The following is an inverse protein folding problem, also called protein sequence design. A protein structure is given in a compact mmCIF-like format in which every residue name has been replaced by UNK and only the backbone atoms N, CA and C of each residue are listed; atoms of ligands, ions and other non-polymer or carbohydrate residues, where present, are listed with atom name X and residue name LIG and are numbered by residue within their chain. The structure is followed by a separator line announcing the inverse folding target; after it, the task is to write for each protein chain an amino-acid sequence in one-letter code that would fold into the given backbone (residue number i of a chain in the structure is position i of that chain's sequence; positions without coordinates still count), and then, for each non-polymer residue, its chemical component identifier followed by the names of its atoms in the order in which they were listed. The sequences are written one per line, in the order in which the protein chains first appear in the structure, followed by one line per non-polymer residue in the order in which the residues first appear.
data_IF_926591109191
#
_entry.id   IF_926591109191
#
_cell.length_a   1.000
_cell.length_b   1.000
_cell.length_c   1.000
_cell.angle_alpha   90.00
_cell.angle_beta   90.00
_cell.angle_gamma   90.00
#
_symmetry.space_group_name_H-M   'P 1'
#
loop_
_entity.id
_entity.type
_entity.pdbx_description
1 polymer ?
#
# COMPACT_ATOMS: atom_id res chain seq x y z
N UNK A 1 -31.34 -12.94 4.87
CA UNK A 1 -30.70 -11.47 4.40
C UNK A 1 -30.69 -10.99 6.00
N UNK A 2 -30.18 -10.84 7.11
CA UNK A 2 -30.36 -10.67 8.37
C UNK A 2 -29.31 -9.33 8.00
N UNK A 3 -29.48 -7.93 7.98
CA UNK A 3 -29.01 -6.83 8.02
C UNK A 3 -28.13 -6.43 9.02
N UNK A 4 -26.77 -7.20 9.54
CA UNK A 4 -25.91 -6.34 10.84
C UNK A 4 -24.77 -5.56 10.06
N UNK A 5 -25.26 -4.38 9.88
CA UNK A 5 -24.17 -3.27 10.00
C UNK A 5 -24.03 -2.82 11.45
N UNK A 6 -23.00 -3.81 11.77
CA UNK A 6 -22.98 -3.66 13.59
C UNK A 6 -21.64 -2.24 13.30
N UNK A 7 -21.78 -1.34 14.01
CA UNK A 7 -20.87 0.01 14.50
C UNK A 7 -20.27 1.27 13.49
N UNK A 8 -21.50 2.37 12.76
CA UNK A 8 -20.48 3.27 12.84
C UNK A 8 -20.52 4.48 13.87
N UNK A 9 -20.57 3.89 15.26
CA UNK A 9 -20.55 4.56 16.23
C UNK A 9 -19.40 5.33 16.41
N UNK A 10 -18.26 4.56 16.26
CA UNK A 10 -16.39 4.90 15.98
C UNK A 10 -16.21 6.51 15.67
N UNK A 11 -16.68 5.98 14.42
CA UNK A 11 -16.43 7.28 13.10
C UNK A 11 -17.46 8.61 13.26
N UNK A 12 -18.24 8.38 13.89
CA UNK A 12 -19.17 9.56 14.25
C UNK A 12 -18.55 10.05 15.30
N UNK A 13 -18.43 9.64 16.32
CA UNK A 13 -17.09 10.39 17.56
C UNK A 13 -15.98 11.26 17.52
N UNK A 14 -15.63 10.74 16.17
CA UNK A 14 -13.98 11.55 15.66
C UNK A 14 -14.52 12.37 14.79
N UNK A 15 -15.64 12.19 14.53
CA UNK A 15 -16.06 13.38 13.54
C UNK A 15 -16.40 14.74 14.15
N UNK A 16 -17.63 14.51 15.64
CA UNK A 16 -17.51 15.25 16.35
C UNK A 16 -16.62 15.76 17.53
N UNK A 17 -15.41 15.23 17.68
CA UNK A 17 -14.50 15.54 18.50
C UNK A 17 -13.08 16.90 17.46
N UNK A 18 -13.22 16.61 16.08
CA UNK A 18 -12.75 17.42 14.83
C UNK A 18 -13.97 18.92 15.23
N UNK A 19 -15.22 18.86 14.77
CA UNK A 19 -15.55 20.28 15.23
C UNK A 19 -14.82 21.44 16.19
N UNK A 20 -14.62 21.02 16.97
CA UNK A 20 -13.90 21.94 18.02
C UNK A 20 -12.73 22.30 17.87
N UNK A 21 -12.08 21.36 17.44
CA UNK A 21 -10.30 21.49 16.98
C UNK A 21 -10.17 22.73 16.01
N UNK A 22 -11.39 23.40 15.22
CA UNK A 22 -11.20 24.19 14.28
C UNK A 22 -11.62 25.91 14.64
N UNK A 23 -11.00 26.36 16.10
CA UNK A 23 -11.04 27.86 16.35
C UNK A 23 -10.39 28.51 16.48
N UNK A 24 -8.79 28.08 16.15
CA UNK A 24 -7.46 28.87 15.58
C UNK A 24 -7.64 29.83 14.48
N UNK A 25 -6.97 31.18 15.14
CA UNK A 25 -7.14 31.73 13.52
C UNK A 25 -6.15 30.59 12.11
N UNK A 26 -6.83 31.22 10.79
CA UNK A 26 -6.98 30.45 10.07
C UNK A 26 -5.35 31.08 9.49
N UNK A 27 -4.51 29.67 9.63
CA UNK A 27 -2.94 29.73 9.53
C UNK A 27 -2.88 29.11 8.07
N UNK A 28 -2.32 30.07 7.07
CA UNK A 28 -1.76 30.04 5.55
C UNK A 28 -1.22 28.96 5.38
N UNK A 29 -1.75 27.78 4.65
CA UNK A 29 -1.44 26.73 4.13
C UNK A 29 -0.98 26.52 2.74
N UNK A 30 0.07 25.45 2.31
CA UNK A 30 0.21 25.72 1.07
C UNK A 30 -0.69 24.31 0.18
N UNK A 31 -1.37 25.40 -0.74
CA UNK A 31 -2.72 24.30 -1.40
C UNK A 31 -2.41 23.04 -1.96
N UNK A 32 -0.87 22.86 -1.93
CA UNK A 32 -0.17 21.46 -2.81
C UNK A 32 -0.01 20.99 -1.81
N UNK A 33 0.71 20.51 -0.82
CA UNK A 33 1.01 20.03 0.73
C UNK A 33 0.49 20.52 1.62
N UNK A 34 -0.25 21.15 1.83
CA UNK A 34 -0.81 21.53 3.55
C UNK A 34 -0.16 21.77 4.54
N UNK A 35 1.70 22.20 4.30
CA UNK A 35 2.31 22.79 5.10
C UNK A 35 2.22 24.05 5.59
N UNK A 36 2.66 25.01 6.66
CA UNK A 36 2.41 26.63 6.95
C UNK A 36 3.21 27.51 6.31
N UNK A 37 2.62 27.93 5.24
CA UNK A 37 3.70 29.01 5.26
C UNK A 37 4.82 29.98 5.68
N UNK A 38 4.56 29.94 6.57
CA UNK A 38 5.36 30.59 7.89
C UNK A 38 6.45 29.93 8.16
N UNK A 39 6.50 28.75 8.12
CA UNK A 39 7.45 27.94 8.44
C UNK A 39 8.59 28.10 7.35
N UNK A 40 8.20 28.41 6.20
CA UNK A 40 9.05 27.88 5.29
C UNK A 40 9.26 29.72 4.59
N UNK A 41 9.01 30.22 5.69
CA UNK A 41 9.55 31.83 4.64
C UNK A 41 10.59 31.79 3.96
N UNK A 42 11.90 31.35 3.89
CA UNK A 42 13.25 31.12 3.05
C UNK A 42 12.99 30.37 1.92
N UNK A 43 11.83 29.78 1.52
CA UNK A 43 11.77 29.15 0.11
C UNK A 43 10.35 28.90 -0.32
N UNK A 44 9.60 29.99 0.52
CA UNK A 44 7.82 30.26 0.38
C UNK A 44 8.03 31.25 -1.34
N UNK A 45 7.02 30.91 -2.59
CA UNK A 45 6.71 31.53 -3.18
C UNK A 45 5.55 32.38 -3.74
N UNK A 46 5.74 33.53 -4.48
CA UNK A 46 4.29 34.52 -4.58
C UNK A 46 3.56 34.46 -5.62
N UNK A 47 2.54 33.68 -5.60
CA UNK A 47 2.08 33.59 -6.95
C UNK A 47 0.96 35.00 -7.37
N UNK A 48 1.24 35.77 -8.24
CA UNK A 48 -0.22 36.88 -8.56
C UNK A 48 -1.06 36.32 -9.62
N UNK A 49 -1.71 36.32 -9.64
CA UNK A 49 -2.73 35.41 -11.43
C UNK A 49 -3.11 36.52 -11.56
N UNK A 50 -3.54 36.56 -13.14
CA UNK A 50 -3.60 37.43 -14.13
C UNK A 50 -5.18 38.40 -13.56
N UNK A 51 -5.60 37.80 -12.45
CA UNK A 51 -6.93 38.30 -12.36
C UNK A 51 -6.84 39.05 -11.07
N UNK A 52 -5.44 39.14 -10.37
CA UNK A 52 -5.27 40.02 -9.26
C UNK A 52 -5.24 39.04 -8.03
N UNK A 53 -5.55 37.45 -7.87
CA UNK A 53 -5.65 37.09 -6.54
C UNK A 53 -4.13 36.55 -6.33
N UNK A 54 -3.63 36.46 -5.41
CA UNK A 54 -2.31 36.15 -4.76
C UNK A 54 -2.62 34.78 -4.00
N UNK A 55 -1.61 34.11 -4.28
CA UNK A 55 -1.35 32.90 -3.40
C UNK A 55 0.23 32.55 -3.01
N UNK A 56 0.19 31.66 -2.28
CA UNK A 56 1.45 31.16 -1.87
C UNK A 56 1.65 29.92 -1.56
N UNK A 57 3.03 29.11 -2.26
CA UNK A 57 3.39 28.44 -1.73
C UNK A 57 4.30 27.97 -1.17
N UNK A 58 4.93 26.92 -0.34
CA UNK A 58 6.10 26.91 0.95
C UNK A 58 7.09 26.58 0.10
N UNK A 59 7.20 26.59 -1.09
CA UNK A 59 8.22 26.03 -2.02
C UNK A 59 8.29 26.20 -3.85
N UNK A 60 9.51 26.19 -4.11
CA UNK A 60 9.62 26.05 -5.60
C UNK A 60 8.70 25.15 -6.34
N UNK A 61 8.87 23.69 -5.64
CA UNK A 61 8.56 21.95 -6.16
C UNK A 61 7.27 22.60 -6.24
N UNK A 62 6.40 23.38 -5.31
CA UNK A 62 4.56 23.22 -5.03
C UNK A 62 4.61 24.63 -6.27
N UNK A 63 5.46 25.25 -6.18
CA UNK A 63 4.99 26.35 -7.14
C UNK A 63 4.91 25.67 -8.44
N UNK A 64 5.87 24.97 -8.92
CA UNK A 64 6.50 24.14 -10.44
C UNK A 64 4.88 23.61 -10.73
N UNK A 65 4.37 22.73 -9.57
CA UNK A 65 3.18 21.99 -10.13
C UNK A 65 2.31 23.06 -10.18
N UNK A 66 1.45 23.79 -9.56
CA UNK A 66 0.79 24.97 -10.07
C UNK A 66 0.67 25.64 -11.50
N UNK A 67 1.95 25.73 -11.87
CA UNK A 67 2.35 26.59 -12.86
C UNK A 67 2.09 25.54 -14.21
N UNK A 68 2.62 24.22 -13.72
CA UNK A 68 2.62 23.47 -15.00
C UNK A 68 1.11 23.01 -15.31
N UNK A 69 0.38 22.55 -13.96
CA UNK A 69 -1.10 22.38 -14.13
C UNK A 69 -1.83 23.94 -14.51
N UNK A 70 -1.50 24.99 -14.50
CA UNK A 70 -2.47 26.24 -14.86
C UNK A 70 -2.09 26.39 -16.54
N UNK A 71 -0.48 26.65 -16.82
CA UNK A 71 0.33 26.97 -17.81
C UNK A 71 0.70 28.77 -17.00
N UNK A 72 2.28 28.93 -17.77
CA UNK A 72 2.60 29.63 -17.09
C UNK A 72 2.34 31.19 -17.32
N UNK A 73 1.38 31.74 -18.17
CA UNK A 73 0.85 32.26 -18.95
C UNK A 73 -0.47 32.77 -18.24
N UNK A 74 -0.99 31.67 -16.94
CA UNK A 74 -2.08 32.77 -15.85
C UNK A 74 -1.55 33.49 -14.63
N UNK A 75 -0.36 33.89 -14.84
CA UNK A 75 0.10 34.27 -13.67
C UNK A 75 0.72 35.82 -13.94
N UNK A 76 0.68 36.91 -13.68
CA UNK A 76 0.88 38.52 -13.52
C UNK A 76 2.59 38.23 -13.60
N UNK A 77 2.93 37.65 -11.91
CA UNK A 77 3.96 37.35 -11.68
C UNK A 77 4.15 36.44 -10.76
N UNK A 78 5.51 35.47 -10.75
CA UNK A 78 5.78 34.41 -9.86
C UNK A 78 7.26 35.14 -9.49
N UNK A 79 7.28 35.29 -8.00
CA UNK A 79 8.05 35.97 -7.07
C UNK A 79 8.16 35.00 -6.36
N UNK A 80 10.27 34.25 -6.30
CA UNK A 80 10.75 33.38 -5.73
C UNK A 80 11.78 33.99 -5.05
N UNK A 81 11.97 33.39 -3.54
CA UNK A 81 13.22 33.69 -2.94
C UNK A 81 14.69 33.27 -3.03
N UNK A 82 15.50 34.02 -3.69
CA UNK A 82 16.94 33.82 -3.84
C UNK A 82 17.62 32.66 -2.27
N UNK A 83 18.40 31.66 -2.75
CA UNK A 83 18.89 31.08 -1.55
C UNK A 83 19.51 32.04 -1.20
N UNK A 84 20.86 32.46 -1.77
CA UNK A 84 21.53 33.37 -1.07
C UNK A 84 21.64 35.04 -0.24
N UNK A 85 20.91 35.65 -1.37
CA UNK A 85 20.75 36.65 -1.12
C UNK A 85 19.32 37.47 -0.22
N UNK A 86 18.47 36.08 -0.26
CA UNK A 86 17.24 36.25 0.38
C UNK A 86 15.74 37.39 -0.09
N UNK A 87 16.29 38.08 -1.46
CA UNK A 87 15.78 38.84 -2.08
C UNK A 87 14.53 38.43 -2.51
N UNK A 88 13.78 38.98 -2.89
CA UNK A 88 12.26 37.96 -4.28
C UNK A 88 12.95 38.39 -5.71
N UNK A 89 12.98 37.61 -6.48
CA UNK A 89 13.12 37.77 -7.95
C UNK A 89 12.19 37.08 -8.65
N UNK A 90 12.18 37.38 -10.29
CA UNK A 90 11.27 36.52 -11.06
C UNK A 90 11.34 34.79 -11.55
N UNK A 91 10.60 34.11 -11.37
CA UNK A 91 10.98 32.61 -11.75
C UNK A 91 11.49 32.32 -12.87
N UNK A 92 10.92 33.16 -14.28
CA UNK A 92 11.55 32.73 -15.02
C UNK A 92 12.97 33.17 -14.99
N UNK A 93 13.75 33.96 -14.71
CA UNK A 93 15.00 34.48 -14.48
C UNK A 93 15.84 33.34 -13.97
N UNK A 94 15.39 31.96 -13.16
CA UNK A 94 16.02 31.52 -12.10
C UNK A 94 16.61 30.52 -13.00
N UNK A 95 18.02 30.22 -11.77
CA UNK A 95 18.56 28.45 -12.08
C UNK A 95 18.14 27.68 -11.09
N UNK A 96 18.06 27.27 -10.96
CA UNK A 96 16.98 25.79 -9.76
C UNK A 96 18.38 24.99 -9.83
N UNK A 97 18.45 24.55 -8.68
CA UNK A 97 19.25 23.65 -8.35
C UNK A 97 18.30 22.45 -7.77
N UNK A 98 18.72 21.10 -8.51
CA UNK A 98 17.44 20.01 -8.79
C UNK A 98 17.84 18.79 -7.45
N UNK A 99 17.61 18.30 -6.82
CA UNK A 99 18.22 17.44 -6.20
C UNK A 99 19.51 17.34 -5.43
N UNK A 100 19.99 18.46 -4.96
CA UNK A 100 21.52 18.77 -4.06
C UNK A 100 21.33 18.01 -2.84
N UNK A 101 22.08 17.92 -1.63
CA UNK A 101 21.84 17.39 -0.15
C UNK A 101 20.99 18.18 0.36
N UNK A 102 20.72 19.64 -0.03
CA UNK A 102 20.68 20.12 1.31
C UNK A 102 18.75 20.51 1.07
N UNK A 103 17.95 19.95 1.92
CA UNK A 103 16.68 20.16 1.48
C UNK A 103 16.04 21.40 2.14
N UNK A 104 15.31 22.03 1.23
CA UNK A 104 14.72 22.99 1.48
C UNK A 104 13.56 22.99 2.24
N UNK A 105 12.48 22.65 1.81
CA UNK A 105 11.25 21.95 2.17
C UNK A 105 10.65 20.75 1.98
N UNK A 106 10.97 19.74 0.96
CA UNK A 106 9.78 19.14 0.88
C UNK A 106 11.44 18.23 -0.47
N UNK A 107 10.89 16.56 -1.02
CA UNK A 107 11.58 16.23 -2.08
C UNK A 107 10.50 15.88 -3.40
N UNK A 108 11.02 15.59 -4.10
CA UNK A 108 12.05 16.69 -4.97
C UNK A 108 12.44 18.28 -4.30
N UNK A 109 13.93 18.01 -3.85
CA UNK A 109 14.09 19.45 -3.55
C UNK A 109 14.36 20.38 -4.87
N UNK A 110 14.34 21.58 -4.85
CA UNK A 110 14.53 22.47 -5.50
C UNK A 110 14.50 24.02 -4.85
N UNK A 111 16.26 24.44 -5.23
CA UNK A 111 16.60 25.32 -4.54
C UNK A 111 17.07 26.76 -5.80
N UNK A 112 16.68 27.98 -5.65
CA UNK A 112 16.71 28.98 -6.65
C UNK A 112 17.79 30.12 -6.42
N UNK A 113 18.05 30.23 -7.82
CA UNK A 113 19.71 31.24 -7.20
C UNK A 113 19.28 32.14 -8.48
N UNK A 114 19.43 33.40 -8.20
CA UNK A 114 19.49 34.63 -9.49
C UNK A 114 20.22 34.69 -10.00
N UNK A 115 21.73 34.45 -10.19
CA UNK A 115 22.95 33.84 -10.46
C UNK A 115 23.31 32.31 -10.94
N UNK A 116 23.51 32.03 -11.96
CA UNK A 116 23.98 30.91 -12.49
C UNK A 116 25.35 30.57 -11.89
N UNK A 117 26.53 31.33 -12.15
CA UNK A 117 27.67 30.66 -11.41
C UNK A 117 27.14 30.54 -9.85
N UNK A 118 26.72 31.06 -8.69
CA UNK A 118 26.69 30.90 -7.85
C UNK A 118 25.32 29.34 -7.39
N UNK A 119 24.69 29.02 -8.84
CA UNK A 119 24.03 27.94 -8.65
C UNK A 119 24.83 26.96 -9.27
N UNK A 120 26.00 27.01 -9.76
CA UNK A 120 26.91 25.92 -9.82
C UNK A 120 27.61 25.68 -9.07
N UNK A 121 28.41 26.88 -8.35
CA UNK A 121 29.21 26.32 -7.23
C UNK A 121 28.48 25.84 -5.94
N UNK A 122 27.32 26.17 -5.78
CA UNK A 122 25.96 25.55 -4.71
C UNK A 122 26.34 23.87 -5.25
N UNK A 123 26.27 23.76 -6.38
CA UNK A 123 25.77 22.44 -7.08
C UNK A 123 27.30 21.29 -7.04
N UNK A 124 28.25 22.31 -7.31
CA UNK A 124 29.61 21.37 -7.44
C UNK A 124 29.89 20.92 -5.60
N UNK A 125 29.09 21.84 -4.65
CA UNK A 125 29.61 21.54 -3.19
C UNK A 125 28.33 20.85 -2.31
N UNK A 126 27.08 21.43 -3.09
CA UNK A 126 25.76 19.94 -2.45
C UNK A 126 25.33 19.04 -3.18
N UNK A 127 26.13 18.96 -4.34
CA UNK A 127 25.54 17.98 -5.60
C UNK A 127 24.29 18.98 -6.33
N UNK A 128 23.43 18.05 -7.13
CA UNK A 128 22.39 18.61 -8.10
C UNK A 128 22.31 18.73 -9.17
N UNK A 129 21.53 18.90 -9.76
CA UNK A 129 21.74 19.51 -11.42
C UNK A 129 21.14 21.13 -11.55
N UNK A 130 21.77 21.39 -12.38
CA UNK A 130 21.25 22.69 -12.48
C UNK A 130 20.42 23.04 -13.53
N UNK A 131 18.97 23.45 -13.26
CA UNK A 131 18.46 23.52 -14.96
C UNK A 131 17.22 25.34 -14.63
N UNK A 132 17.24 25.33 -16.11
CA UNK A 132 16.72 26.81 -16.21
C UNK A 132 14.79 26.22 -15.45
N UNK A 133 14.03 27.51 -16.09
CA UNK A 133 12.44 27.20 -15.20
C UNK A 133 11.80 26.50 -16.64
N UNK A 134 12.33 26.14 -18.03
CA UNK A 134 11.21 25.47 -18.73
C UNK A 134 11.90 24.08 -18.34
N UNK A 135 12.88 23.71 -18.31
CA UNK A 135 13.45 22.50 -17.90
C UNK A 135 13.26 21.79 -16.37
N UNK A 136 12.45 23.36 -15.27
CA UNK A 136 12.04 22.99 -14.15
C UNK A 136 10.91 22.09 -14.61
N UNK A 137 10.25 22.85 -15.38
CA UNK A 137 8.50 23.02 -15.71
C UNK A 137 8.02 21.53 -16.54
N UNK A 138 9.02 21.15 -17.42
CA UNK A 138 8.93 19.67 -17.83
C UNK A 138 9.34 18.78 -17.17
N UNK A 139 10.26 18.77 -16.74
CA UNK A 139 10.07 17.80 -15.48
C UNK A 139 9.38 17.34 -14.45
N UNK A 140 8.96 18.36 -13.65
CA UNK A 140 7.70 18.30 -13.22
C UNK A 140 7.09 17.60 -13.12
N UNK A 141 6.39 17.11 -11.41
CA UNK A 141 5.48 15.79 -11.96
C UNK A 141 4.21 16.41 -11.39
N UNK A 142 2.54 16.19 -11.95
CA UNK A 142 1.68 16.33 -10.93
C UNK A 142 1.77 16.16 -9.61
N UNK A 143 2.09 14.53 -9.65
CA UNK A 143 2.32 14.41 -8.00
C UNK A 143 3.92 13.70 -8.05
N UNK A 144 4.33 13.64 -6.30
CA UNK A 144 5.30 13.38 -6.53
C UNK A 144 5.97 11.71 -5.87
N UNK A 145 4.90 11.30 -5.85
CA UNK A 145 5.03 10.04 -5.27
C UNK A 145 3.30 9.26 -5.40
N UNK A 146 2.72 7.65 -6.16
CA UNK A 146 1.99 7.37 -6.30
C UNK A 146 2.05 6.41 -5.12
N UNK A 147 0.91 6.13 -4.43
CA UNK A 147 0.83 5.05 -3.37
C UNK A 147 0.27 3.47 -3.64
N UNK A 148 1.10 2.69 -4.24
CA UNK A 148 0.15 1.74 -4.37
C UNK A 148 -0.78 0.62 -3.33
N UNK A 149 -1.85 -0.39 -3.38
CA UNK A 149 -2.25 -1.19 -2.39
C UNK A 149 -1.41 -2.54 -2.46
N UNK A 150 -1.87 -3.13 -3.79
CA UNK A 150 -1.18 -4.37 -3.99
C UNK A 150 0.14 -4.75 -4.05
N UNK A 151 0.91 -3.76 -4.62
CA UNK A 151 2.39 -3.66 -4.61
C UNK A 151 2.73 -2.52 -3.79
N UNK A 152 4.39 -2.54 -3.41
CA UNK A 152 5.03 -1.67 -2.75
C UNK A 152 5.88 -0.43 -3.57
N UNK A 153 5.95 0.45 -3.27
CA UNK A 153 6.83 1.78 -3.99
C UNK A 153 7.94 1.48 -3.47
N UNK A 154 9.06 1.96 -4.56
CA UNK A 154 10.72 2.47 -4.35
C UNK A 154 10.59 3.41 -3.40
N UNK A 155 9.75 4.75 -3.86
CA UNK A 155 9.51 6.35 -3.58
C UNK A 155 10.09 6.11 -1.79
N UNK A 156 10.85 6.71 -1.79
CA UNK A 156 11.52 7.32 -0.03
C UNK A 156 10.90 8.92 0.18
N UNK A 157 10.34 8.91 0.98
CA UNK A 157 9.49 10.30 1.56
C UNK A 157 10.98 11.02 2.60
N UNK A 158 10.69 12.60 2.56
CA UNK A 158 11.60 13.09 3.23
C UNK A 158 11.91 13.08 4.91
N UNK A 159 12.79 12.94 5.62
CA UNK A 159 13.83 12.66 6.81
C UNK A 159 12.20 13.60 7.70
N UNK A 160 11.45 12.96 8.91
CA UNK A 160 10.26 13.71 9.26
C UNK A 160 9.33 13.37 8.60
N UNK A 161 9.18 12.68 7.62
CA UNK A 161 7.54 12.43 7.10
C UNK A 161 6.75 11.44 8.03
N UNK A 162 5.61 11.95 8.14
CA UNK A 162 4.44 10.75 9.11
C UNK A 162 3.53 10.61 8.26
N UNK A 163 3.13 9.35 8.29
CA UNK A 163 1.66 9.65 7.86
C UNK A 163 0.96 7.63 8.45
N UNK A 164 -0.33 8.13 8.83
CA UNK A 164 -1.56 7.78 9.66
C UNK A 164 -2.30 7.10 8.85
N UNK A 165 -2.61 5.69 8.89
CA UNK A 165 -4.51 5.74 8.21
C UNK A 165 -4.43 3.79 8.51
N UNK A 166 -6.14 4.43 8.41
CA UNK A 166 -7.12 3.79 8.81
C UNK A 166 -7.78 2.78 7.21
N UNK A 167 -7.26 1.33 7.53
CA UNK A 167 -7.27 0.62 5.76
C UNK A 167 -8.57 -0.36 6.80
N UNK A 168 -9.84 -0.19 5.90
CA UNK A 168 -10.74 -1.52 5.18
C UNK A 168 -10.13 -2.11 4.17
N UNK A 169 -10.46 -3.78 4.49
CA UNK A 169 -10.36 -4.71 3.09
C UNK A 169 -11.52 -5.80 3.33
N UNK A 170 -12.06 -5.94 2.41
CA UNK A 170 -13.24 -6.92 2.08
C UNK A 170 -12.35 -8.02 1.30
N UNK A 171 -12.68 -9.28 0.91
CA UNK A 171 -12.06 -10.37 0.60
C UNK A 171 -13.32 -11.54 0.25
N UNK A 172 -13.86 -11.56 -0.66
CA UNK A 172 -14.38 -12.72 -1.13
C UNK A 172 -13.86 -13.76 -1.71
N UNK A 173 -14.15 -15.40 -1.41
CA UNK A 173 -13.70 -16.30 -2.80
C UNK A 173 -14.69 -17.33 -2.20
N UNK A 174 -15.68 -17.81 -3.63
CA UNK A 174 -16.62 -18.32 -3.46
C UNK A 174 -16.59 -19.56 -5.01
N UNK A 175 -15.37 -20.02 -5.27
CA UNK A 175 -15.38 -20.78 -6.14
C UNK A 175 -14.49 -22.09 -5.79
N UNK A 176 -14.73 -23.00 -6.16
CA UNK A 176 -14.00 -24.12 -5.65
C UNK A 176 -12.42 -24.41 -7.22
N UNK A 177 -11.67 -24.52 -6.65
CA UNK A 177 -10.54 -24.75 -7.87
C UNK A 177 -9.78 -25.78 -7.49
N UNK A 178 -9.72 -26.89 -8.88
CA UNK A 178 -9.21 -28.09 -8.67
C UNK A 178 -8.12 -27.59 -9.94
N UNK A 179 -6.39 -27.50 -9.54
CA UNK A 179 -5.87 -27.10 -10.25
C UNK A 179 -5.92 -25.36 -11.05
N UNK A 180 -6.27 -25.29 -12.27
CA UNK A 180 -6.81 -23.98 -12.66
C UNK A 180 -8.33 -24.19 -12.84
N UNK A 181 -8.69 -25.31 -12.79
CA UNK A 181 -10.57 -25.17 -13.33
C UNK A 181 -11.59 -24.84 -11.84
N UNK A 182 -12.05 -23.97 -12.25
CA UNK A 182 -12.79 -22.72 -11.44
C UNK A 182 -14.55 -23.51 -11.47
N UNK A 183 -14.94 -23.92 -10.06
CA UNK A 183 -16.61 -24.88 -10.25
C UNK A 183 -17.64 -24.58 -9.50
N UNK A 184 -18.78 -24.30 -9.53
CA UNK A 184 -19.56 -23.86 -8.36
C UNK A 184 -19.61 -25.19 -7.42
N UNK A 185 -19.06 -24.55 -5.98
CA UNK A 185 -18.98 -25.39 -4.95
C UNK A 185 -20.25 -26.73 -4.83
N UNK A 186 -21.76 -26.27 -4.80
CA UNK A 186 -22.47 -27.04 -4.75
C UNK A 186 -22.64 -28.19 -6.04
N UNK A 187 -22.11 -27.79 -7.29
CA UNK A 187 -22.20 -28.89 -8.23
C UNK A 187 -21.12 -29.53 -8.07
N UNK A 188 -20.20 -29.15 -7.48
CA UNK A 188 -18.50 -30.00 -7.82
C UNK A 188 -18.56 -30.95 -6.19
N UNK A 189 -19.84 -30.71 -5.31
CA UNK A 189 -19.78 -31.66 -3.80
C UNK A 189 -20.33 -32.63 -5.01
N UNK A 190 -21.68 -32.04 -5.32
CA UNK A 190 -23.53 -33.11 -6.21
C UNK A 190 -22.91 -33.56 -7.00
N UNK A 191 -21.95 -33.50 -8.13
CA UNK A 191 -21.14 -34.45 -9.22
C UNK A 191 -20.50 -35.45 -8.35
N UNK A 192 -19.67 -34.93 -7.35
CA UNK A 192 -18.67 -36.25 -6.77
C UNK A 192 -19.44 -36.78 -5.50
N UNK A 193 -19.95 -38.27 -5.87
CA UNK A 193 -20.66 -38.68 -4.41
C UNK A 193 -19.15 -39.07 -3.16
N UNK A 194 -18.58 -39.32 -3.87
CA UNK A 194 -17.23 -39.90 -2.97
C UNK A 194 -16.63 -38.81 -1.74
N UNK A 195 -16.84 -37.27 -2.83
CA UNK A 195 -16.16 -36.38 -2.37
C UNK A 195 -16.98 -35.98 -0.46
N UNK A 196 -16.16 -35.52 0.71
CA UNK A 196 -16.88 -35.75 1.66
C UNK A 196 -17.41 -34.26 2.08
N UNK A 197 -16.45 -33.18 1.86
CA UNK A 197 -16.83 -31.88 2.22
C UNK A 197 -15.76 -31.59 1.04
N UNK A 198 -16.49 -29.93 0.56
CA UNK A 198 -16.48 -28.83 -0.49
C UNK A 198 -16.23 -27.68 0.85
N UNK A 199 -15.19 -26.73 0.34
CA UNK A 199 -15.47 -25.28 0.85
C UNK A 199 -16.00 -24.45 0.04
N UNK A 200 -17.18 -23.85 0.47
CA UNK A 200 -18.61 -23.37 -0.41
C UNK A 200 -17.72 -21.40 -0.54
N UNK A 201 -17.43 -20.63 0.73
CA UNK A 201 -17.21 -19.71 0.39
C UNK A 201 -16.44 -19.25 1.78
N UNK A 202 -15.55 -18.14 1.54
CA UNK A 202 -15.21 -17.77 2.83
C UNK A 202 -15.24 -15.63 2.18
N UNK A 203 -15.48 -15.40 3.79
CA UNK A 203 -15.73 -13.99 3.78
C UNK A 203 -13.71 -13.49 4.42
N UNK A 204 -13.53 -12.32 4.38
CA UNK A 204 -12.42 -12.16 5.06
C UNK A 204 -12.78 -10.11 4.90
N UNK A 205 -12.91 -10.02 6.37
CA UNK A 205 -13.15 -8.31 6.39
C UNK A 205 -11.88 -8.26 7.49
N UNK A 206 -10.68 -7.17 7.03
CA UNK A 206 -10.17 -6.03 7.93
C UNK A 206 -10.05 -4.94 8.12
N UNK A 207 -9.60 -4.99 8.92
CA UNK A 207 -9.47 -3.55 9.84
C UNK A 207 -8.34 -2.95 9.98
N UNK A 208 -7.42 -2.07 9.82
CA UNK A 208 -6.04 -2.34 10.00
C UNK A 208 -5.39 -0.73 10.24
N UNK A 209 -4.69 -0.22 11.22
CA UNK A 209 -4.04 0.71 11.54
C UNK A 209 -2.63 0.72 11.07
N UNK A 210 -2.29 2.07 10.55
CA UNK A 210 -1.00 1.37 9.17
C UNK A 210 -0.28 3.27 9.43
N UNK A 211 0.98 2.98 10.01
CA UNK A 211 2.03 4.15 10.71
C UNK A 211 3.31 3.66 10.13
N UNK A 212 3.42 5.23 9.14
CA UNK A 212 4.72 5.30 8.70
C UNK A 212 5.84 6.42 9.08
N UNK A 213 6.84 6.65 9.11
CA UNK A 213 7.98 7.31 9.32
C UNK A 213 8.98 7.40 8.52
N UNK A 214 9.69 8.27 7.95
CA UNK A 214 10.46 8.72 7.13
C UNK A 214 11.44 8.74 8.40
N UNK A 215 12.68 8.48 9.12
CA UNK A 215 13.67 8.05 9.65
C UNK A 215 14.73 9.41 8.96
N UNK A 216 15.28 8.92 7.41
CA UNK A 216 16.26 9.54 6.41
C UNK A 216 14.87 9.64 5.75
N UNK A 217 15.99 10.80 4.62
CA UNK A 217 15.27 10.82 3.04
C UNK A 217 15.54 9.24 1.72
N UNK A 218 16.08 8.73 2.60
CA UNK A 218 16.74 7.44 2.28
C UNK A 218 15.96 5.73 2.63
N UNK A 219 15.70 6.15 4.25
CA UNK A 219 15.02 5.43 5.68
C UNK A 219 13.57 5.55 5.73
N UNK A 220 12.71 4.76 5.33
CA UNK A 220 11.48 4.62 5.66
C UNK A 220 11.57 3.61 6.85
N UNK A 221 10.29 3.54 7.48
CA UNK A 221 9.76 2.36 8.70
C UNK A 221 8.21 2.91 8.47
N UNK A 222 7.66 1.41 8.01
CA UNK A 222 6.53 0.98 8.11
C UNK A 222 5.41 0.23 9.14
N UNK A 223 4.64 0.44 10.17
CA UNK A 223 4.10 -0.44 11.17
C UNK A 223 2.68 -0.97 10.66
N UNK A 224 2.25 -1.56 11.04
CA UNK A 224 0.70 -2.30 10.33
C UNK A 224 0.18 -2.95 11.83
N UNK A 225 -0.97 -2.67 12.24
CA UNK A 225 -2.03 -3.95 13.20
C UNK A 225 -3.14 -3.93 12.47
N UNK A 226 -3.51 -5.33 11.87
CA UNK A 226 -4.83 -5.73 11.44
C UNK A 226 -5.61 -6.41 12.59
N UNK A 227 -7.01 -6.13 12.83
CA UNK A 227 -7.74 -6.78 13.12
C UNK A 227 -8.62 -7.56 12.02
N UNK A 228 -8.92 -7.94 12.00
CA UNK A 228 -9.81 -9.85 11.20
C UNK A 228 -11.04 -10.28 11.87
N UNK A 229 -11.84 -10.42 10.72
CA UNK A 229 -13.65 -11.07 10.88
C UNK A 229 -13.12 -11.92 9.91
N UNK A 230 -13.11 -13.22 9.82
CA UNK A 230 -13.09 -14.44 9.03
C UNK A 230 -14.53 -15.06 9.38
N UNK A 231 -15.09 -15.50 8.51
CA UNK A 231 -15.82 -16.68 8.07
C UNK A 231 -15.62 -17.52 6.66
N UNK A 232 -16.09 -18.66 7.17
CA UNK A 232 -15.76 -20.16 6.20
C UNK A 232 -16.79 -21.06 6.50
N UNK A 233 -18.31 -20.96 4.76
CA UNK A 233 -18.93 -22.24 5.11
C UNK A 233 -18.31 -23.30 4.06
N UNK A 234 -18.69 -24.31 4.72
CA UNK A 234 -17.92 -25.96 4.21
C UNK A 234 -19.25 -26.53 3.87
N UNK A 235 -19.15 -26.89 3.01
CA UNK A 235 -20.07 -28.34 2.64
C UNK A 235 -19.77 -29.50 2.69
N UNK A 236 -20.69 -30.28 3.61
CA UNK A 236 -20.16 -31.53 4.55
C UNK A 236 -21.44 -32.25 4.39
N UNK A 237 -20.70 -33.87 3.25
CA UNK A 237 -21.89 -34.19 3.01
C UNK A 237 -22.17 -35.71 4.37
N UNK A 238 -23.15 -35.52 4.84
CA UNK A 238 -23.97 -36.44 5.84
C UNK A 238 -25.07 -37.20 5.04
N UNK A 239 -24.22 -38.27 4.59
CA UNK A 239 -25.45 -39.60 3.90
C UNK A 239 -25.96 -39.04 2.33
N UNK A 240 -26.55 -38.73 2.04
CA UNK A 240 -27.78 -38.44 1.06
C UNK A 240 -27.54 -36.98 0.92
N UNK A 241 -27.70 -36.50 2.44
CA UNK A 241 -27.63 -34.76 2.12
C UNK A 241 -26.24 -33.72 2.02
N UNK A 242 -26.41 -32.36 1.34
CA UNK A 242 -25.52 -31.95 1.75
C UNK A 242 -25.85 -30.51 2.96
N UNK A 243 -25.19 -30.41 3.71
CA UNK A 243 -25.37 -29.48 4.92
C UNK A 243 -24.05 -28.37 4.71
N UNK A 244 -24.43 -27.02 4.92
CA UNK A 244 -23.32 -26.18 5.22
C UNK A 244 -22.63 -26.25 7.00
N UNK A 245 -21.38 -26.00 6.76
CA UNK A 245 -21.20 -25.75 8.05
C UNK A 245 -20.37 -24.51 8.04
N UNK A 246 -20.23 -23.61 8.86
CA UNK A 246 -20.06 -22.43 9.01
C UNK A 246 -19.01 -22.14 10.13
N UNK A 247 -17.80 -21.89 9.93
CA UNK A 247 -16.47 -21.64 10.86
C UNK A 247 -16.30 -19.99 10.54
N UNK A 248 -16.23 -19.53 11.90
CA UNK A 248 -15.84 -18.02 12.39
C UNK A 248 -15.21 -17.64 13.24
N UNK A 249 -14.41 -16.96 13.20
CA UNK A 249 -13.09 -16.60 13.84
C UNK A 249 -12.93 -14.89 13.73
N UNK A 250 -12.80 -14.09 15.09
CA UNK A 250 -11.96 -12.93 14.76
C UNK A 250 -11.29 -12.58 15.75
N UNK A 251 -10.23 -11.64 15.47
CA UNK A 251 -8.83 -11.14 16.16
C UNK A 251 -7.30 -10.06 15.24
N UNK A 252 -6.72 -9.46 16.46
CA UNK A 252 -5.84 -9.09 16.02
C UNK A 252 -5.06 -10.26 15.23
N UNK A 253 -4.45 -9.64 13.93
CA UNK A 253 -3.75 -10.97 13.47
C UNK A 253 -1.91 -10.09 13.67
N UNK A 254 -0.90 -10.89 12.91
CA UNK A 254 0.15 -10.42 12.92
C UNK A 254 0.69 -9.30 12.71
N UNK A 255 1.50 -8.65 13.76
CA UNK A 255 1.61 -7.20 13.58
C UNK A 255 2.82 -7.10 12.35
N UNK A 256 2.40 -6.23 11.42
CA UNK A 256 3.95 -6.07 10.43
C UNK A 256 4.96 -4.75 10.75
N UNK A 257 6.40 -5.20 10.94
CA UNK A 257 7.03 -3.74 11.06
C UNK A 257 7.88 -4.09 9.30
N UNK A 258 8.01 -3.22 8.49
CA UNK A 258 8.66 -2.99 7.09
C UNK A 258 9.46 -1.90 7.10
N UNK A 259 10.99 -2.43 7.01
CA UNK A 259 12.17 -1.04 6.84
C UNK A 259 12.23 -0.89 5.55
N UNK A 260 12.46 0.42 5.24
CA UNK A 260 12.60 0.43 4.00
C UNK A 260 13.72 1.32 3.39
N UNK A 261 14.67 0.70 2.68
CA UNK A 261 16.66 1.48 2.67
C UNK A 261 16.68 1.92 1.41
N UNK A 262 16.49 3.21 0.27
CA UNK A 262 17.16 3.36 -0.84
C UNK A 262 18.46 3.93 -1.10
N UNK A 263 18.95 2.67 -1.72
CA UNK A 263 20.50 2.77 -1.85
C UNK A 263 20.46 3.73 -3.25
N UNK A 264 19.89 3.62 -3.77
CA UNK A 264 19.50 4.51 -5.15
C UNK A 264 18.68 5.51 -5.54
N UNK A 265 18.57 6.60 -6.26
CA UNK A 265 17.95 7.25 -6.65
C UNK A 265 18.77 8.21 -7.45
N UNK A 266 17.78 8.80 -8.69
CA UNK A 266 17.93 10.00 -9.94
C UNK A 266 17.98 10.96 -8.91
N UNK A 267 18.88 11.75 -9.68
CA UNK A 267 18.57 13.26 -9.31
C UNK A 267 17.79 13.92 -8.93
N UNK A 268 17.09 13.77 -9.96
CA UNK A 268 15.48 15.04 -10.31
C UNK A 268 14.17 13.77 -9.19
N UNK A 269 14.74 12.69 -8.99
CA UNK A 269 13.37 11.81 -8.20
C UNK A 269 12.40 11.08 -9.10
N UNK A 270 12.98 10.58 -10.49
CA UNK A 270 12.30 10.64 -11.08
C UNK A 270 12.26 8.59 -11.07
N UNK A 271 13.39 8.31 -10.69
CA UNK A 271 13.17 6.59 -10.33
C UNK A 271 14.47 6.49 -9.27
N UNK A 272 14.03 4.95 -8.86
CA UNK A 272 14.16 5.17 -7.55
C UNK A 272 14.21 3.54 -7.24
N UNK A 273 15.44 2.87 -6.70
CA UNK A 273 15.30 1.18 -6.22
C UNK A 273 15.94 1.52 -5.10
N UNK A 274 15.11 0.32 -4.43
CA UNK A 274 15.03 0.26 -2.54
C UNK A 274 14.26 -0.97 -2.44
N UNK A 275 15.51 -1.04 -0.95
CA UNK A 275 15.53 -2.70 -0.64
C UNK A 275 14.48 -2.89 0.39
N UNK A 276 13.47 -3.46 0.70
CA UNK A 276 12.50 -3.90 1.80
C UNK A 276 13.24 -4.85 2.53
N UNK A 277 12.83 -4.70 3.70
CA UNK A 277 12.92 -5.97 5.18
C UNK A 277 12.18 -5.84 5.76
N UNK A 278 11.28 -6.75 6.30
CA UNK A 278 10.30 -6.59 6.75
C UNK A 278 10.12 -8.02 8.09
N UNK A 279 9.19 -8.01 8.94
CA UNK A 279 9.14 -8.97 9.63
C UNK A 279 8.07 -9.01 10.68
N UNK A 280 6.96 -10.37 11.02
CA UNK A 280 5.47 -9.90 11.42
C UNK A 280 6.06 -10.65 12.44
N UNK A 281 5.46 -9.83 13.66
CA UNK A 281 5.35 -10.06 15.01
C UNK A 281 4.19 -11.49 15.15
N UNK A 282 4.37 -12.44 15.94
CA UNK A 282 3.20 -13.29 16.13
C UNK A 282 1.91 -13.39 17.21
N UNK A 283 1.33 -11.86 16.71
CA UNK A 283 0.38 -11.04 18.10
C UNK A 283 -0.92 -11.53 17.89
N UNK A 284 -1.04 -12.45 16.37
CA UNK A 284 -2.16 -13.26 16.49
C UNK A 284 -2.68 -14.41 16.91
N UNK A 285 -3.55 -14.87 16.96
CA UNK A 285 -3.94 -16.28 17.63
C UNK A 285 -3.56 -17.37 16.58
N UNK A 286 -2.90 -18.25 16.66
CA UNK A 286 -3.09 -19.52 16.51
C UNK A 286 -3.60 -20.56 16.81
N UNK A 287 -4.43 -21.43 16.28
CA UNK A 287 -4.97 -22.27 16.99
C UNK A 287 -4.82 -24.09 16.60
N UNK A 288 -3.69 -24.25 17.16
CA UNK A 288 -2.81 -26.13 16.98
C UNK A 288 -3.33 -27.06 17.49
N UNK A 289 -4.67 -27.08 17.84
CA UNK A 289 -5.50 -28.06 18.00
C UNK A 289 -5.69 -28.99 17.36
N UNK A 290 -5.21 -30.54 17.39
CA UNK A 290 -5.02 -31.20 16.35
C UNK A 290 -6.40 -32.67 16.43
N UNK A 291 -6.58 -33.07 15.47
CA UNK A 291 -7.56 -34.37 15.33
C UNK A 291 -7.00 -35.18 14.36
N UNK A 292 -7.62 -36.21 14.73
CA UNK A 292 -6.58 -37.23 14.22
C UNK A 292 -7.35 -37.28 12.42
N UNK A 293 -6.66 -37.81 11.56
CA UNK A 293 -6.62 -37.38 10.16
C UNK A 293 -6.94 -39.00 9.25
N UNK A 294 -7.51 -39.40 9.04
CA UNK A 294 -7.83 -40.88 8.87
C UNK A 294 -6.83 -40.95 7.32
N UNK A 295 -6.80 -40.02 6.68
CA UNK A 295 -6.02 -40.22 5.49
C UNK A 295 -4.63 -40.54 5.49
N UNK A 296 -3.91 -39.21 6.25
CA UNK A 296 -2.37 -39.40 6.41
C UNK A 296 -1.82 -39.87 7.86
N UNK A 297 -3.34 -40.99 8.46
CA UNK A 297 -2.95 -41.60 9.57
C UNK A 297 -2.40 -41.07 10.94
N UNK A 298 -2.52 -39.93 10.70
CA UNK A 298 -1.30 -39.15 12.17
C UNK A 298 -2.79 -37.64 13.08
N UNK A 299 -2.33 -36.99 13.93
CA UNK A 299 -3.12 -36.18 14.15
C UNK A 299 -2.50 -34.67 13.10
N UNK A 300 -3.57 -33.75 13.27
CA UNK A 300 -2.69 -32.83 12.17
C UNK A 300 -3.36 -31.81 12.89
N UNK A 301 -3.05 -30.71 12.54
CA UNK A 301 -4.02 -29.15 13.07
C UNK A 301 -5.51 -29.06 12.35
N UNK A 302 -5.91 -29.24 13.01
CA UNK A 302 -8.02 -29.28 12.75
C UNK A 302 -8.45 -28.11 12.31
N UNK A 303 -7.87 -27.00 12.81
CA UNK A 303 -8.28 -25.72 12.01
C UNK A 303 -7.68 -25.14 10.97
N UNK A 304 -8.52 -24.95 9.95
CA UNK A 304 -8.48 -24.49 8.27
C UNK A 304 -7.29 -23.29 8.41
N UNK A 305 -5.84 -23.22 7.52
CA UNK A 305 -5.06 -22.30 7.80
C UNK A 305 -5.78 -21.08 7.06
N UNK A 306 -6.61 -20.81 6.27
CA UNK A 306 -7.45 -19.92 5.98
C UNK A 306 -7.74 -18.84 7.12
N UNK A 307 -8.38 -19.77 8.04
CA UNK A 307 -9.09 -19.26 8.85
C UNK A 307 -7.68 -18.37 10.59
N UNK A 308 -6.74 -19.39 10.81
CA UNK A 308 -5.82 -18.46 11.43
C UNK A 308 -6.21 -16.69 11.11
N UNK A 309 -5.35 -16.52 12.40
CA UNK A 309 -5.46 -15.17 13.05
C UNK A 309 -3.83 -14.42 12.93
N UNK A 310 -3.10 -15.67 13.46
CA UNK A 310 -1.16 -15.15 13.79
C UNK A 310 -0.97 -16.84 12.79
N UNK A 311 0.03 -16.50 12.68
CA UNK A 311 1.13 -17.34 12.25
C UNK A 311 1.84 -18.47 13.72
N UNK A 312 1.92 -18.27 14.61
CA UNK A 312 2.35 -18.24 15.85
C UNK A 312 3.74 -18.65 16.15
N UNK A 313 4.03 -17.51 14.71
CA UNK A 313 5.92 -17.38 14.94
C UNK A 313 6.18 -16.17 14.37
N UNK A 314 7.39 -15.49 14.51
CA UNK A 314 7.93 -14.51 13.45
C UNK A 314 8.59 -15.08 11.85
N UNK A 315 7.67 -13.92 11.38
CA UNK A 315 8.10 -14.16 10.15
C UNK A 315 8.99 -13.14 9.63
N UNK A 316 9.73 -13.29 8.44
CA UNK A 316 10.90 -12.46 8.09
C UNK A 316 10.15 -12.27 6.23
N UNK A 317 10.34 -11.11 6.17
CA UNK A 317 10.69 -10.62 4.25
C UNK A 317 11.51 -9.58 3.72
N UNK A 318 12.10 -10.37 2.43
CA UNK A 318 13.03 -9.43 2.39
C UNK A 318 12.41 -9.19 0.77
N UNK A 319 12.84 -8.08 0.18
CA UNK A 319 12.55 -7.59 -1.35
C UNK A 319 12.72 -6.52 -1.83
N UNK A 320 12.90 -5.94 -3.34
CA UNK A 320 13.49 -5.63 -4.10
C UNK A 320 12.32 -4.68 -4.54
N UNK A 321 12.43 -3.15 -4.79
CA UNK A 321 11.64 -2.50 -5.50
C UNK A 321 11.87 -1.65 -6.26
N UNK A 322 11.50 -1.20 -7.44
CA UNK A 322 11.92 -0.70 -8.32
C UNK A 322 10.83 0.77 -8.57
N UNK A 323 10.70 1.98 -8.68
CA UNK A 323 9.63 3.06 -9.20
C UNK A 323 10.86 4.22 -10.07
N UNK A 324 9.75 4.22 -11.17
CA UNK A 324 9.89 4.93 -12.33
C UNK A 324 9.08 5.79 -12.73
N UNK A 325 9.07 7.26 -12.95
CA UNK A 325 7.66 8.39 -13.04
C UNK A 325 8.47 8.42 -14.65
N UNK A 326 7.55 9.09 -15.72
CA UNK A 326 7.60 9.25 -16.80
C UNK A 326 6.34 10.38 -17.24
N UNK A 327 6.89 11.33 -17.14
CA UNK A 327 5.88 12.49 -17.29
C UNK A 327 4.90 12.33 -16.22
N UNK A 328 3.81 11.77 -16.39
CA UNK A 328 2.51 12.11 -15.21
C UNK A 328 1.60 10.50 -15.08
N UNK A 329 2.72 9.20 -15.80
CA UNK A 329 2.92 8.02 -15.04
C UNK A 329 3.67 7.81 -14.22
N UNK A 330 3.01 7.20 -13.35
CA UNK A 330 4.47 6.20 -12.10
C UNK A 330 4.63 4.74 -12.60
N UNK A 331 5.38 4.32 -12.95
CA UNK A 331 5.73 2.64 -13.10
C UNK A 331 6.12 2.02 -11.90
N UNK A 332 5.66 1.08 -11.33
CA UNK A 332 6.36 0.41 -10.13
C UNK A 332 6.15 -1.05 -10.22
N UNK A 333 7.31 -1.38 -9.51
CA UNK A 333 8.02 -2.99 -10.16
C UNK A 333 8.37 -3.29 -8.16
N UNK A 334 8.07 -4.83 -8.17
CA UNK A 334 8.36 -5.36 -7.27
C UNK A 334 8.54 -6.54 -7.01
N UNK A 335 9.56 -7.85 -5.99
CA UNK A 335 9.83 -8.42 -6.17
C UNK A 335 10.07 -9.09 -4.53
N UNK A 336 9.34 -9.41 -4.17
CA UNK A 336 8.99 -9.97 -2.49
C UNK A 336 9.73 -11.77 -2.36
N UNK A 337 9.51 -11.79 -0.79
CA UNK A 337 10.34 -13.06 -0.30
C UNK A 337 9.68 -13.00 0.65
N UNK A 338 9.10 -13.87 1.22
CA UNK A 338 8.40 -14.42 2.76
C UNK A 338 8.94 -15.75 3.20
N UNK A 339 9.68 -15.98 4.14
CA UNK A 339 10.03 -17.04 4.79
C UNK A 339 9.34 -17.15 6.20
N UNK A 340 8.73 -18.07 6.41
CA UNK A 340 7.98 -19.22 7.43
C UNK A 340 8.20 -19.65 8.38
N UNK A 341 9.22 -19.57 9.32
CA UNK A 341 9.83 -20.46 10.37
C UNK A 341 8.69 -21.66 10.74
N UNK A 342 9.32 -22.47 11.10
CA UNK A 342 8.22 -23.62 11.98
C UNK A 342 7.88 -23.26 13.26
N UNK A 343 6.49 -23.00 13.81
CA UNK A 343 6.22 -22.37 14.93
C UNK A 343 6.10 -23.01 16.25
N UNK A 344 5.77 -23.12 17.67
CA UNK A 344 5.65 -23.54 18.42
C UNK A 344 5.16 -24.92 18.77
N UNK A 345 4.14 -25.12 17.64
CA UNK A 345 2.86 -26.33 17.37
C UNK A 345 4.36 -27.52 16.46
N UNK A 346 5.33 -27.18 16.10
CA UNK A 346 5.80 -28.11 14.79
C UNK A 346 5.14 -27.72 13.49
N UNK A 347 4.47 -26.85 13.01
CA UNK A 347 3.38 -26.23 12.21
C UNK A 347 4.27 -25.18 11.51
N UNK A 348 4.23 -25.47 9.84
CA UNK A 348 4.72 -24.58 9.15
C UNK A 348 4.11 -23.80 7.73
N UNK A 349 3.52 -22.13 7.75
CA UNK A 349 3.42 -22.16 6.44
C UNK A 349 4.25 -22.16 5.56
N UNK A 350 3.93 -22.36 4.17
CA UNK A 350 4.40 -22.12 2.97
C UNK A 350 5.00 -20.84 2.92
N UNK A 351 6.51 -20.79 2.44
CA UNK A 351 6.92 -19.27 1.85
C UNK A 351 6.70 -18.69 0.51
N UNK A 352 6.53 -18.14 0.49
CA UNK A 352 5.72 -17.14 -0.71
C UNK A 352 6.18 -15.90 -1.28
N UNK A 353 6.69 -16.37 -2.50
CA UNK A 353 7.20 -15.15 -3.44
C UNK A 353 6.41 -14.58 -4.22
N UNK A 354 6.59 -13.54 -4.17
CA UNK A 354 5.99 -12.36 -4.85
C UNK A 354 6.54 -11.57 -5.79
N UNK A 355 5.96 -11.30 -7.00
CA UNK A 355 6.04 -10.17 -8.02
C UNK A 355 4.87 -9.24 -8.51
N UNK A 356 5.16 -7.91 -8.67
CA UNK A 356 4.08 -7.33 -9.44
C UNK A 356 4.64 -6.29 -10.22
N UNK A 357 3.95 -5.69 -11.01
CA UNK A 357 4.11 -4.56 -11.45
C UNK A 357 2.54 -3.36 -11.25
N UNK A 358 2.84 -2.34 -11.53
CA UNK A 358 1.64 -1.23 -11.72
C UNK A 358 1.85 0.19 -12.76
N UNK A 359 0.75 0.75 -12.61
CA UNK A 359 1.01 1.65 -13.81
C UNK A 359 -0.36 2.86 -12.97
N UNK A 360 0.28 3.77 -12.50
CA UNK A 360 -0.53 4.79 -11.94
C UNK A 360 -0.52 6.36 -13.12
N UNK A 361 -1.61 6.88 -13.47
CA UNK A 361 -1.72 8.21 -13.74
C UNK A 361 -1.98 9.14 -12.95
N UNK A 362 -1.53 10.18 -13.02
CA UNK A 362 -2.03 11.36 -12.33
C UNK A 362 -2.23 12.87 -12.95
N UNK A 363 -3.34 12.43 -13.56
CA UNK A 363 -3.61 13.81 -14.50
C UNK A 363 -3.27 15.04 -13.62
N UNK A 364 -3.78 15.21 -12.09
CA UNK A 364 -3.48 16.35 -11.36
C UNK A 364 -2.59 16.15 -10.02
N UNK A 365 -2.64 16.95 -9.19
CA UNK A 365 -2.25 16.69 -7.68
C UNK A 365 -3.23 15.81 -6.91
N UNK A 366 -4.65 15.72 -7.45
CA UNK A 366 -5.33 15.43 -6.49
C UNK A 366 -5.53 14.21 -6.60
N UNK A 367 -5.93 13.72 -7.85
CA UNK A 367 -6.02 12.48 -8.26
C UNK A 367 -5.13 11.97 -9.25
N UNK A 368 -5.11 10.65 -8.64
CA UNK A 368 -4.64 9.10 -9.48
C UNK A 368 -5.36 8.32 -9.86
N UNK A 369 -5.40 7.46 -10.61
CA UNK A 369 -6.26 6.25 -11.15
C UNK A 369 -5.00 5.54 -11.79
N UNK A 370 -5.01 4.32 -11.69
CA UNK A 370 -4.06 3.03 -11.75
C UNK A 370 -4.73 1.72 -11.93
N UNK A 371 -3.59 0.75 -12.69
CA UNK A 371 -4.09 -0.45 -12.56
C UNK A 371 -2.54 -1.27 -11.71
N UNK A 372 -3.10 -2.13 -10.90
CA UNK A 372 -1.82 -3.03 -10.50
C UNK A 372 -2.53 -4.77 -10.73
N UNK A 373 -1.07 -4.50 -10.86
CA UNK A 373 -1.12 -6.78 -11.09
C UNK A 373 0.18 -7.44 -10.08
N UNK A 374 -0.04 -8.16 -9.61
CA UNK A 374 0.56 -9.40 -8.67
C UNK A 374 0.29 -10.39 -8.93
N UNK A 375 1.83 -11.23 -8.72
CA UNK A 375 1.43 -13.09 -8.67
C UNK A 375 2.36 -13.50 -7.67
N UNK A 376 1.80 -14.28 -6.76
CA UNK A 376 2.38 -15.02 -5.56
C UNK A 376 2.54 -16.50 -5.89
N UNK A 377 3.43 -16.87 -5.64
CA UNK A 377 3.77 -18.25 -5.36
C UNK A 377 3.50 -18.68 -3.73
N UNK A 378 2.88 -19.59 -3.35
CA UNK A 378 3.06 -20.00 -1.90
C UNK A 378 3.14 -21.78 -2.05
N UNK A 379 4.71 -21.83 -1.25
CA UNK A 379 4.65 -23.09 -0.93
C UNK A 379 3.67 -23.90 -0.30
N UNK A 380 3.52 -25.41 0.16
CA UNK A 380 2.33 -26.00 0.66
C UNK A 380 2.99 -25.58 2.59
N UNK A 381 2.34 -25.90 2.95
CA UNK A 381 2.28 -25.91 4.51
C UNK A 381 2.76 -27.42 4.97
N UNK A 382 3.19 -27.27 5.86
CA UNK A 382 3.93 -28.53 6.08
C UNK A 382 3.30 -28.60 8.37
N UNK A 383 3.05 -29.72 8.45
CA UNK A 383 2.45 -29.89 10.04
C UNK A 383 3.23 -31.51 10.59
N UNK A 384 4.10 -31.31 11.47
CA UNK A 384 5.25 -32.04 11.69
C UNK A 384 5.82 -33.07 10.97
N UNK A 385 6.61 -31.89 9.76
CA UNK A 385 7.28 -32.44 8.39
C UNK A 385 6.37 -33.00 7.49
N UNK A 386 4.65 -33.31 7.49
CA UNK A 386 4.23 -33.40 6.06
C UNK A 386 3.63 -32.32 5.77
N UNK A 387 3.90 -32.41 4.58
CA UNK A 387 3.24 -31.85 3.52
C UNK A 387 1.69 -31.62 3.65
N UNK A 388 1.24 -30.72 3.84
CA UNK A 388 -0.29 -30.85 4.16
C UNK A 388 -0.94 -30.33 2.83
N UNK A 389 -1.48 -30.98 2.24
CA UNK A 389 -2.08 -31.41 0.86
C UNK A 389 -2.98 -30.28 0.57
N UNK A 390 -3.57 -29.88 -0.53
CA UNK A 390 -4.30 -28.34 -0.74
C UNK A 390 -4.11 -27.50 0.18
N UNK A 391 -2.59 -27.16 -0.30
CA UNK A 391 -2.40 -25.95 0.73
C UNK A 391 -1.22 -25.27 -0.31
N UNK A 392 -1.50 -23.95 -0.21
CA UNK A 392 -0.28 -23.02 -1.08
C UNK A 392 -0.91 -23.13 -2.61
N UNK A 393 -0.08 -22.54 -3.67
CA UNK A 393 -0.41 -22.99 -5.03
C UNK A 393 0.24 -21.31 -5.63
N UNK A 394 -0.20 -21.21 -6.97
CA UNK A 394 -0.20 -19.54 -7.84
C UNK A 394 -1.30 -19.13 -7.71
N UNK A 395 -0.92 -17.41 -7.73
CA UNK A 395 -2.38 -17.30 -7.45
C UNK A 395 -1.76 -15.59 -8.62
N UNK A 396 -2.61 -14.90 -9.57
CA UNK A 396 -2.60 -13.71 -10.15
C UNK A 396 -3.70 -12.97 -10.03
N UNK A 397 -3.28 -11.92 -10.12
CA UNK A 397 -4.52 -10.72 -9.88
C UNK A 397 -4.34 -9.92 -10.30
N UNK A 398 -5.40 -9.01 -10.86
CA UNK A 398 -5.54 -7.58 -11.39
C UNK A 398 -6.52 -6.88 -10.52
N UNK A 399 -5.79 -5.09 -10.68
CA UNK A 399 -7.46 -4.50 -9.59
C UNK A 399 -7.04 -3.47 -10.35
N UNK A 400 -7.93 -2.49 -10.20
CA UNK A 400 -8.13 -1.04 -10.20
C UNK A 400 -7.64 -0.37 -9.56
N UNK A 401 -6.98 0.89 -9.13
CA UNK A 401 -6.98 2.13 -7.84
C UNK A 401 -7.46 3.24 -8.38
N UNK A 402 -7.93 3.87 -7.52
CA UNK A 402 -8.39 5.30 -7.43
C UNK A 402 -7.53 6.07 -6.19
N UNK A 403 -6.64 7.06 -6.03
CA UNK A 403 -6.36 7.65 -4.84
C UNK A 403 -6.66 9.50 -5.09
N UNK A 404 -7.81 9.74 -4.15
CA UNK A 404 -7.92 11.60 -3.68
C UNK A 404 -7.50 12.02 -2.83
N UNK A 405 -6.64 12.97 -2.75
CA UNK A 405 -6.50 13.85 -1.97
C UNK A 405 -7.70 14.84 -1.43
N UNK A 406 -8.64 14.57 -0.42
CA UNK A 406 -9.80 15.42 -0.13
C UNK A 406 -9.45 17.17 0.22
N UNK A 407 -8.26 17.00 1.22
CA UNK A 407 -8.43 18.12 1.67
C UNK A 407 -6.62 18.44 2.61
N UNK A 408 -6.57 19.96 2.81
CA UNK A 408 -5.59 19.85 3.50
C UNK A 408 -5.85 20.50 4.63
N UNK A 409 -5.48 20.06 5.55
CA UNK A 409 -5.77 20.45 7.68
C UNK A 409 -4.40 19.84 8.34
N UNK A 410 -4.15 20.75 9.35
CA UNK A 410 -3.33 20.49 10.46
C UNK A 410 -1.95 20.05 9.80
N UNK A 411 -1.52 21.02 8.87
CA UNK A 411 -0.21 21.20 8.15
C UNK A 411 0.24 19.70 7.47
N UNK A 412 -0.85 19.20 7.15
CA UNK A 412 -0.61 17.59 6.28
C UNK A 412 -1.56 17.74 5.02
N UNK A 413 -2.25 16.65 4.77
CA UNK A 413 -2.66 16.33 3.75
C UNK A 413 -4.22 14.70 3.88
N UNK A 414 -4.89 14.92 3.75
CA UNK A 414 -6.03 14.04 3.85
C UNK A 414 -6.14 13.17 2.38
N UNK A 415 -5.83 11.42 2.46
CA UNK A 415 -6.08 11.12 1.14
C UNK A 415 -7.19 10.12 1.30
N UNK A 416 -8.11 10.08 0.82
CA UNK A 416 -8.80 8.45 0.35
C UNK A 416 -8.77 7.64 -0.89
N UNK A 417 -8.29 6.48 -0.31
CA UNK A 417 -7.81 5.62 -1.74
C UNK A 417 -8.34 4.44 -1.55
N UNK A 418 -8.97 4.20 -2.43
CA UNK A 418 -9.53 2.77 -2.94
C UNK A 418 -9.28 1.71 -4.25
N UNK A 419 -9.34 0.53 -3.93
CA UNK A 419 -9.26 -0.55 -4.86
C UNK A 419 -10.00 -1.31 -4.90
N UNK A 420 -10.12 -2.03 -6.36
CA UNK A 420 -11.09 -2.86 -6.17
C UNK A 420 -10.29 -4.32 -7.38
N UNK A 421 -10.77 -5.01 -7.10
CA UNK A 421 -9.51 -6.58 -8.14
C UNK A 421 -10.22 -7.84 -7.89
N UNK A 422 -9.99 -8.57 -8.80
CA UNK A 422 -10.08 -10.09 -9.14
C UNK A 422 -9.07 -10.73 -9.42
N UNK A 423 -9.12 -12.13 -8.84
CA UNK A 423 -7.99 -13.40 -9.51
C UNK A 423 -8.18 -13.19 -10.71
N UNK A 424 -7.10 -13.39 -11.67
CA UNK A 424 -7.06 -13.82 -13.01
C UNK A 424 -6.63 -14.92 -13.50
N UNK A 425 -5.76 -15.42 -12.82
CA UNK A 425 -4.61 -17.04 -12.50
C UNK A 425 -5.15 -17.43 -11.47
N UNK A 426 -5.37 -19.03 -11.44
CA UNK A 426 -5.25 -19.43 -9.94
C UNK A 426 -5.09 -20.94 -10.09
N UNK A 427 -4.07 -21.57 -9.80
CA UNK A 427 -3.57 -23.03 -9.06
C UNK A 427 -3.22 -23.13 -8.14
N UNK A 428 -4.30 -23.89 -7.67
CA UNK A 428 -4.66 -24.03 -6.18
C UNK A 428 -3.89 -25.38 -5.30
N UNK A 429 -3.19 -25.93 -6.19
CA UNK A 429 -2.29 -27.65 -5.54
C UNK A 429 -3.09 -28.58 -5.28
N UNK A 430 -4.43 -28.60 -5.89
CA UNK A 430 -5.46 -29.50 -5.30
C UNK A 430 -4.64 -30.83 -5.94
N UNK A 431 -5.36 -31.66 -4.95
CA UNK A 431 -4.63 -32.77 -4.69
C UNK A 431 -5.67 -34.19 -4.52
N UNK A 432 -5.43 -35.31 -5.38
CA UNK A 432 -6.18 -36.41 -5.10
C UNK A 432 -6.18 -37.72 -4.06
N UNK A 433 -7.35 -37.87 -3.26
CA UNK A 433 -7.06 -38.91 -2.44
C UNK A 433 -8.24 -40.45 -2.56
N UNK A 434 -7.69 -41.41 -1.94
CA UNK A 434 -8.68 -42.33 -1.44
C UNK A 434 -9.12 -42.53 -0.33
N UNK A 435 -10.53 -42.67 -0.37
CA UNK A 435 -11.41 -42.53 0.81
C UNK A 435 -11.07 -44.07 1.56
N UNK A 436 -11.40 -44.23 2.37
CA UNK A 436 -11.39 -45.34 3.67
C UNK A 436 -12.15 -46.10 3.10
N UNK A 437 -13.18 -46.31 2.12
CA UNK A 437 -13.82 -47.13 1.31
C UNK A 437 -13.33 -47.10 -0.43
N UNK A 438 -12.37 -47.15 -0.61
CA UNK A 438 -11.65 -47.31 -1.65
C UNK A 438 -12.02 -46.15 -2.99
N UNK A 439 -13.03 -44.83 -2.65
CA UNK A 439 -13.66 -44.41 -3.84
C UNK A 439 -12.33 -43.16 -3.70
N UNK A 440 -12.26 -42.75 -5.22
CA UNK A 440 -11.25 -41.31 -5.07
C UNK A 440 -12.28 -40.06 -4.81
N UNK A 441 -11.17 -39.11 -4.73
CA UNK A 441 -12.31 -38.06 -4.57
C UNK A 441 -10.61 -36.66 -4.62
N UNK A 442 -10.83 -35.35 -4.64
CA UNK A 442 -10.08 -34.78 -4.93
C UNK A 442 -10.30 -33.63 -3.52
N UNK A 443 -9.31 -32.98 -2.61
CA UNK A 443 -8.63 -31.73 -2.24
C UNK A 443 -8.59 -31.02 -3.04
N UNK A 444 -9.60 -29.47 -2.68
CA UNK A 444 -9.82 -28.69 -3.50
C UNK A 444 -9.81 -27.45 -2.29
N UNK A 445 -9.17 -26.32 -2.71
CA UNK A 445 -9.19 -24.95 -2.34
C UNK A 445 -10.77 -24.12 -2.36
N UNK A 446 -10.66 -22.88 -2.18
CA UNK A 446 -11.46 -21.39 -2.67
C UNK A 446 -10.41 -20.92 -3.05
N UNK A 447 -10.75 -20.39 -4.52
CA UNK A 447 -10.37 -19.20 -5.36
C UNK A 447 -11.53 -18.21 -5.77
N UNK A 448 -11.34 -17.55 -7.07
CA UNK A 448 -12.28 -16.72 -7.36
C UNK A 448 -12.67 -15.43 -6.67
N UNK A 449 -13.89 -15.26 -7.39
CA UNK A 449 -14.56 -13.97 -6.15
C UNK A 449 -13.81 -12.24 -6.23
N UNK A 450 -13.72 -11.86 -5.15
CA UNK A 450 -13.12 -10.26 -5.90
C UNK A 450 -12.71 -9.87 -4.14
N UNK A 451 -11.67 -8.98 -4.31
CA UNK A 451 -11.24 -7.94 -2.95
C UNK A 451 -11.55 -6.23 -3.30
N UNK A 452 -11.45 -5.82 -2.54
CA UNK A 452 -11.76 -4.63 -2.25
C UNK A 452 -11.22 -3.49 -1.03
N UNK A 453 -10.33 -2.68 -1.22
CA UNK A 453 -10.00 -2.08 0.23
C UNK A 453 -10.02 -0.52 -0.15
N UNK A 454 -10.79 0.50 1.12
CA UNK A 454 -10.33 1.30 1.40
C UNK A 454 -9.37 2.29 1.91
N UNK A 455 -8.82 2.98 2.29
CA UNK A 455 -7.94 3.52 3.00
C UNK A 455 -8.33 5.11 3.57
N UNK A 456 -8.38 5.41 4.39
CA UNK A 456 -8.11 7.23 4.75
C UNK A 456 -6.84 7.59 5.30
N UNK A 457 -5.98 8.36 5.04
CA UNK A 457 -4.87 8.69 5.50
C UNK A 457 -4.92 10.03 5.65
N UNK A 458 -3.76 10.48 6.96
CA UNK A 458 -3.22 11.74 7.04
C UNK A 458 -1.41 11.67 7.00
N UNK A 459 -0.88 12.37 6.28
CA UNK A 459 0.60 12.60 5.95
C UNK A 459 0.88 14.01 6.45
N UNK A 460 2.00 14.27 7.00
CA UNK A 460 2.63 15.66 7.45
C UNK A 460 3.97 15.15 7.04
N UNK A 461 4.25 16.53 7.49
CA UNK A 461 5.86 16.05 7.98
C UNK A 461 6.46 17.37 8.87
N UNK A 462 6.94 16.17 10.08
CA UNK A 462 7.80 17.12 11.30
C UNK A 462 9.02 17.71 10.50
N UNK A 463 9.11 19.28 10.73
CA UNK A 463 10.47 19.62 10.92
C UNK A 463 11.41 19.58 11.70
N UNK A 464 12.63 19.84 11.13
CA UNK A 464 13.58 19.53 12.14
C UNK A 464 13.25 21.10 13.38
N UNK A 465 12.61 20.84 14.32
CA UNK A 465 12.70 22.02 15.54
C UNK A 465 13.85 22.59 15.67
#
# INVERSE_FOLDING_TARGET
MENRVRYPFLLLMIMWSMSELVLGEERESCRVCGMWIDQYQHTAVELVYIDGKVEHTCGVACMLRIVSEQGPSSFRSIRITDWNSKEAFDAASAWYSVGSAKIPDMLPNYIAFSDRQVAEAFSEKEGGRIIDFTEALEMTSPRGMTQPFRIRQAVTSGAGSFGVGMVYSYMLKDRVLSGTDSMDPELFIGSNPAQPRAPKRMDVQMQSLVVNYALTDRIGLNANLPYFEKEMDTLVRQGKQIVTSTSKDDGIGDMAFEFRYNPWRSTIYDKFFTLLAGVTLPTGSFDGNRTYNAMTKTSLVSTAPGVQMGTGVVTYMGGLLYSQRIRSFWLHAQALYRYYPENGDNYRFGNEAQAGLAVHYTPNYDVVVGIEMDAAHTDRNEDRGMEIGNTGGTRANIALIGDWRMMNLMGGNFNLRGTVGIPIYEDLNSQDFINTNGQPYTQVQLGGGVFATVMLSFNTRFGDM
#
